data_IF_969602497657
#
_entry.id   IF_969602497657
#
_cell.length_a   1.000
_cell.length_b   1.000
_cell.length_c   1.000
_cell.angle_alpha   90.00
_cell.angle_beta   90.00
_cell.angle_gamma   90.00
#
_symmetry.space_group_name_H-M   'P 1'
#
loop_
_entity.id
_entity.type
_entity.pdbx_description
1 polymer ?
#
# COMPACT_ATOMS: atom_id res chain seq x y z
N UNK A 1 -16.35 17.47 23.73
CA UNK A 1 -15.78 15.90 23.60
C UNK A 1 -15.28 16.14 21.26
N UNK A 2 -14.13 15.72 21.12
CA UNK A 2 -13.84 15.52 19.78
C UNK A 2 -14.71 14.14 19.15
N UNK A 3 -15.13 14.19 18.30
CA UNK A 3 -15.64 13.38 17.78
C UNK A 3 -14.91 12.94 16.56
N UNK A 4 -14.33 11.56 17.05
CA UNK A 4 -13.36 10.94 15.51
C UNK A 4 -14.14 10.23 14.84
N UNK A 5 -13.27 9.48 14.11
CA UNK A 5 -13.05 8.60 12.78
C UNK A 5 -14.21 7.91 13.06
N UNK A 6 -14.64 7.30 13.87
CA UNK A 6 -15.22 5.54 14.38
C UNK A 6 -16.46 5.91 13.44
N UNK A 7 -16.58 4.88 12.88
CA UNK A 7 -17.56 4.39 12.23
C UNK A 7 -17.52 5.39 10.34
N UNK A 8 -16.71 5.65 10.02
CA UNK A 8 -16.43 6.88 9.08
C UNK A 8 -15.15 6.27 7.87
N UNK A 9 -14.42 4.98 8.88
CA UNK A 9 -13.95 4.90 7.62
C UNK A 9 -13.53 2.87 7.77
N UNK A 10 -13.63 2.42 6.43
CA UNK A 10 -14.13 1.11 5.91
C UNK A 10 -12.42 0.68 5.60
N UNK A 11 -11.77 -0.63 5.50
CA UNK A 11 -11.03 -1.39 4.89
C UNK A 11 -11.52 -1.65 3.61
N UNK A 12 -11.25 -1.40 2.52
CA UNK A 12 -12.07 -1.86 1.11
C UNK A 12 -11.38 -3.01 0.82
N UNK A 13 -10.00 -2.88 0.81
CA UNK A 13 -9.47 -4.48 0.18
C UNK A 13 -8.01 -3.93 0.84
N UNK A 14 -7.18 -5.18 0.74
CA UNK A 14 -5.40 -5.66 0.99
C UNK A 14 -4.83 -6.48 0.08
N UNK A 15 -3.40 -6.20 0.08
CA UNK A 15 -2.90 -6.98 -0.99
C UNK A 15 -1.26 -7.01 -0.23
N UNK A 16 -0.80 -7.55 -0.55
CA UNK A 16 0.44 -8.08 -0.19
C UNK A 16 1.99 -8.92 -0.96
N UNK A 17 2.83 -8.46 -0.89
CA UNK A 17 4.09 -8.78 -1.76
C UNK A 17 4.42 -10.39 -1.44
N UNK A 18 4.47 -11.17 -2.04
CA UNK A 18 5.09 -12.72 -1.64
C UNK A 18 6.31 -12.54 -0.61
N UNK A 19 6.22 -12.98 0.55
CA UNK A 19 7.31 -12.88 1.37
C UNK A 19 8.75 -14.11 0.72
N UNK A 20 9.89 -13.59 0.66
CA UNK A 20 10.71 -14.72 0.27
C UNK A 20 11.87 -13.50 -0.28
N UNK A 21 13.00 -14.27 -0.92
CA UNK A 21 14.15 -13.71 -0.98
C UNK A 21 13.90 -13.29 -2.74
N UNK A 22 13.74 -12.25 -2.78
CA UNK A 22 13.56 -11.35 -4.14
C UNK A 22 14.51 -10.73 -4.57
N UNK A 23 15.63 -11.17 -4.72
CA UNK A 23 16.76 -10.62 -5.07
C UNK A 23 17.35 -9.72 -6.64
N UNK A 24 15.99 -10.00 -7.31
CA UNK A 24 15.67 -9.57 -8.25
C UNK A 24 14.82 -8.81 -8.66
N UNK A 25 13.95 -8.08 -7.55
CA UNK A 25 13.07 -7.24 -7.43
C UNK A 25 13.39 -5.76 -6.42
N UNK A 26 13.06 -4.77 -6.98
CA UNK A 26 13.35 -3.91 -6.34
C UNK A 26 12.34 -3.34 -5.21
N UNK A 27 12.28 -2.18 -4.48
CA UNK A 27 10.98 -1.99 -3.71
C UNK A 27 10.13 -1.44 -4.03
N UNK A 28 10.09 -0.67 -5.17
CA UNK A 28 9.20 -0.44 -6.29
C UNK A 28 7.97 -1.75 -6.76
N UNK A 29 8.81 -2.06 -7.32
CA UNK A 29 8.20 -3.96 -7.81
C UNK A 29 7.70 -4.57 -6.71
N UNK A 30 7.90 -4.56 -5.65
CA UNK A 30 7.39 -5.39 -4.50
C UNK A 30 5.93 -4.29 -3.68
N UNK A 31 6.27 -2.98 -3.93
CA UNK A 31 5.29 -2.35 -3.67
C UNK A 31 3.66 -1.98 -4.52
N UNK A 32 3.85 -1.98 -5.94
CA UNK A 32 3.23 -2.46 -7.59
C UNK A 32 2.80 -3.50 -7.11
N UNK A 33 3.37 -4.83 -6.61
CA UNK A 33 2.03 -6.04 -6.36
C UNK A 33 1.70 -6.50 -5.69
N UNK A 34 2.08 -5.54 -4.42
CA UNK A 34 0.81 -5.11 -3.13
C UNK A 34 -0.09 -4.34 -3.56
N UNK A 35 0.03 -3.55 -4.24
CA UNK A 35 -0.95 -2.27 -4.80
C UNK A 35 -1.90 -3.21 -5.33
N UNK A 36 -1.16 -3.45 -6.42
CA UNK A 36 -2.19 -4.22 -7.66
C UNK A 36 -3.37 -5.32 -6.88
N UNK A 37 -2.71 -6.56 -6.07
CA UNK A 37 -3.25 -7.11 -5.60
C UNK A 37 -4.71 -6.31 -4.71
N UNK A 38 -4.20 -5.47 -4.16
CA UNK A 38 -5.49 -4.45 -2.89
C UNK A 38 -6.07 -3.98 -4.27
N UNK A 39 -5.56 -2.88 -4.79
CA UNK A 39 -7.09 -2.55 -6.09
C UNK A 39 -8.16 -3.42 -6.25
N UNK A 40 -7.60 -4.25 -6.94
CA UNK A 40 -8.28 -5.59 -7.47
C UNK A 40 -9.05 -6.17 -6.40
N UNK A 41 -9.01 -6.36 -5.18
CA UNK A 41 -9.52 -6.79 -4.04
C UNK A 41 -10.74 -5.41 -3.72
N UNK A 42 -10.16 -4.47 -3.52
CA UNK A 42 -11.00 -3.32 -3.11
C UNK A 42 -12.12 -3.29 -4.17
N UNK A 43 -11.88 -3.35 -5.72
CA UNK A 43 -12.86 -3.13 -6.91
C UNK A 43 -12.85 -1.76 -7.38
N UNK A 44 -11.89 -0.89 -7.23
CA UNK A 44 -11.51 0.07 -7.56
C UNK A 44 -10.50 0.60 -8.41
N UNK A 45 -10.63 1.65 -8.88
CA UNK A 45 -9.57 2.20 -10.00
C UNK A 45 -8.65 2.98 -9.68
N UNK A 46 -7.39 3.11 -10.03
CA UNK A 46 -6.83 4.24 -9.40
C UNK A 46 -6.73 5.80 -9.82
N UNK A 47 -7.94 6.36 -10.46
CA UNK A 47 -8.33 7.65 -10.56
C UNK A 47 -9.28 7.91 -9.18
N UNK A 48 -9.60 6.83 -8.73
CA UNK A 48 -10.51 7.10 -7.55
C UNK A 48 -10.02 7.47 -6.51
N UNK A 49 -8.86 7.19 -5.97
CA UNK A 49 -7.84 7.23 -4.86
C UNK A 49 -7.37 8.86 -5.02
N UNK A 50 -7.57 9.60 -4.01
CA UNK A 50 -7.49 11.13 -3.84
C UNK A 50 -5.74 11.30 -3.06
N UNK A 51 -5.59 10.43 -2.47
CA UNK A 51 -4.08 10.76 -1.56
C UNK A 51 -3.68 9.02 -1.58
N UNK A 52 -2.41 9.14 -0.96
CA UNK A 52 -1.60 8.00 -0.77
C UNK A 52 -0.54 8.50 -0.20
N UNK A 53 -0.38 7.05 1.78
CA UNK A 53 0.58 7.57 2.60
C UNK A 53 1.40 5.78 1.98
N UNK A 54 2.63 6.36 2.68
CA UNK A 54 4.04 5.22 2.66
C UNK A 54 4.70 5.38 3.41
N UNK A 55 4.99 4.37 4.18
CA UNK A 55 5.76 3.72 5.16
C UNK A 55 6.72 2.61 5.11
N UNK A 56 7.63 3.15 5.35
CA UNK A 56 8.91 2.41 5.11
C UNK A 56 9.66 2.89 6.72
N UNK A 57 10.44 1.40 6.89
CA UNK A 57 11.52 1.60 8.40
C UNK A 57 12.45 2.05 7.81
N UNK A 58 13.18 3.31 7.99
CA UNK A 58 14.64 3.62 7.00
C UNK A 58 14.40 4.01 5.55
N UNK A 59 13.53 4.74 5.16
CA UNK A 59 13.33 5.02 3.91
C UNK A 59 14.61 5.30 3.18
N UNK A 60 15.61 5.72 3.07
CA UNK A 60 17.12 5.56 2.70
C UNK A 60 17.84 4.58 2.18
N UNK A 61 17.65 3.67 3.00
CA UNK A 61 18.21 2.54 3.28
C UNK A 61 17.31 1.39 2.11
N UNK A 62 16.24 1.32 2.45
CA UNK A 62 15.05 0.27 1.75
C UNK A 62 14.39 1.02 0.54
N UNK A 63 14.56 2.42 -0.01
CA UNK A 63 13.94 2.73 -0.55
C UNK A 63 14.97 3.19 -1.99
N UNK A 64 15.86 3.93 -1.41
CA UNK A 64 16.70 5.19 -2.09
C UNK A 64 15.99 6.01 -1.93
N UNK A 65 17.15 7.42 -2.30
CA UNK A 65 16.11 8.60 -2.31
C UNK A 65 16.57 9.21 -4.00
#
# INVERSE_FOLDING_TARGET
>A
MAKGIKDKVAVLGMGCSKFGERWDMESEDLMIEAFTECIADAGIEKKQLEACWLGSYFIEINIGK
#
